data_IF_003834551402
#
_entry.id   IF_003834551402
#
_cell.length_a   1.000
_cell.length_b   1.000
_cell.length_c   1.000
_cell.angle_alpha   90.00
_cell.angle_beta   90.00
_cell.angle_gamma   90.00
#
_symmetry.space_group_name_H-M   'P 1'
#
loop_
_entity.id
_entity.type
_entity.pdbx_description
1 polymer ?
#
# COMPACT_ATOMS: atom_id res chain seq x y z
N UNK A 1 -6.80 -11.72 4.61
CA UNK A 1 -7.36 -12.12 5.93
C UNK A 1 -7.28 -13.61 6.08
N UNK A 2 -7.45 -14.36 5.20
CA UNK A 2 -6.83 -16.19 5.33
C UNK A 2 -5.59 -16.53 6.02
N UNK A 3 -4.47 -15.83 5.01
CA UNK A 3 -3.09 -16.20 5.16
C UNK A 3 -2.40 -15.74 7.11
N UNK A 4 -2.92 -14.97 7.25
CA UNK A 4 -2.95 -14.53 8.80
C UNK A 4 -3.85 -15.34 9.95
N UNK A 5 -4.76 -15.64 9.55
CA UNK A 5 -5.16 -16.89 9.91
C UNK A 5 -4.99 -18.08 10.47
N UNK A 6 -4.31 -18.76 9.09
CA UNK A 6 -3.54 -19.69 9.35
C UNK A 6 -2.16 -19.47 10.20
N UNK A 7 -1.66 -19.29 10.37
CA UNK A 7 -0.38 -18.42 10.42
C UNK A 7 -0.54 -17.72 12.36
N UNK A 8 -1.60 -17.97 13.25
CA UNK A 8 -1.93 -17.75 14.07
C UNK A 8 -2.54 -19.22 14.51
N UNK A 9 -3.33 -19.77 13.62
CA UNK A 9 -4.24 -20.74 14.34
C UNK A 9 -3.62 -21.74 14.06
N UNK A 10 -2.81 -22.38 12.72
CA UNK A 10 -1.57 -23.65 12.58
C UNK A 10 -0.45 -23.15 13.25
N UNK A 11 0.75 -22.47 12.73
CA UNK A 11 1.78 -22.43 12.36
C UNK A 11 2.30 -22.12 14.29
N UNK A 12 2.08 -21.20 14.54
CA UNK A 12 2.27 -20.51 15.86
C UNK A 12 2.35 -21.78 16.66
N UNK A 13 1.13 -22.35 16.80
CA UNK A 13 1.10 -23.24 18.20
C UNK A 13 2.39 -24.41 17.75
N UNK A 14 2.63 -24.68 16.38
CA UNK A 14 3.61 -25.64 15.55
C UNK A 14 4.92 -25.56 16.65
N UNK A 15 4.97 -24.16 15.85
CA UNK A 15 6.43 -23.20 16.75
C UNK A 15 6.73 -24.00 18.35
N UNK A 16 5.56 -23.51 19.15
CA UNK A 16 5.17 -23.78 20.96
C UNK A 16 5.41 -25.20 22.12
N UNK A 17 4.17 -25.97 20.87
CA UNK A 17 3.73 -27.17 21.31
C UNK A 17 4.75 -28.34 21.93
N UNK A 18 4.66 -28.70 22.97
CA UNK A 18 5.28 -29.92 23.50
C UNK A 18 4.37 -31.32 23.28
N UNK A 19 4.62 -32.26 23.10
CA UNK A 19 6.05 -32.40 22.77
C UNK A 19 7.07 -31.42 21.57
N UNK A 20 8.00 -31.64 21.68
CA UNK A 20 8.83 -30.48 20.12
C UNK A 20 8.47 -31.46 18.89
N UNK A 21 8.21 -31.03 18.04
CA UNK A 21 8.13 -31.56 16.55
C UNK A 21 9.38 -31.24 16.14
N UNK A 22 9.69 -32.07 15.25
CA UNK A 22 11.11 -32.28 14.74
C UNK A 22 11.48 -30.30 14.27
N UNK A 23 12.53 -30.94 14.62
CA UNK A 23 13.70 -28.95 14.45
C UNK A 23 13.20 -28.45 13.26
N UNK A 24 13.36 -29.61 12.12
CA UNK A 24 13.39 -29.12 10.73
C UNK A 24 12.01 -28.65 10.12
N UNK A 25 10.53 -29.35 10.90
CA UNK A 25 9.58 -28.82 11.03
C UNK A 25 9.79 -27.55 11.77
N UNK A 26 9.87 -27.40 12.96
CA UNK A 26 9.97 -25.88 13.53
C UNK A 26 10.65 -24.63 12.71
N UNK A 27 11.77 -25.07 12.09
CA UNK A 27 12.66 -24.14 11.03
C UNK A 27 11.60 -24.10 9.98
N UNK A 28 11.33 -24.64 9.71
CA UNK A 28 10.25 -24.44 8.25
C UNK A 28 9.20 -23.33 8.87
N UNK A 29 8.55 -23.62 9.76
CA UNK A 29 7.70 -22.95 10.63
C UNK A 29 7.93 -21.33 10.60
N UNK A 30 8.98 -21.61 11.37
CA UNK A 30 10.03 -20.09 11.18
C UNK A 30 10.04 -19.21 10.18
N UNK A 31 10.54 -20.27 9.47
CA UNK A 31 11.16 -19.45 7.88
C UNK A 31 9.51 -19.08 7.22
N UNK A 32 8.33 -20.03 6.88
CA UNK A 32 7.15 -19.70 6.67
C UNK A 32 7.05 -18.25 7.80
N UNK A 33 6.60 -18.09 8.67
CA UNK A 33 6.34 -17.05 9.42
C UNK A 33 7.29 -15.79 8.95
N UNK A 34 8.34 -15.67 8.84
CA UNK A 34 9.53 -14.85 8.42
C UNK A 34 8.89 -14.60 7.01
N UNK A 35 8.74 -15.65 6.11
CA UNK A 35 8.38 -15.45 4.51
C UNK A 35 6.97 -14.99 4.18
N UNK A 36 6.15 -14.98 4.93
CA UNK A 36 4.55 -14.84 5.12
C UNK A 36 4.95 -12.63 5.01
N UNK A 37 6.13 -11.97 5.64
CA UNK A 37 6.41 -10.49 5.48
C UNK A 37 7.95 -10.12 5.13
N UNK A 38 8.25 -11.29 4.22
CA UNK A 38 9.76 -10.95 4.00
C UNK A 38 10.01 -9.47 2.74
N UNK A 39 8.80 -9.03 2.06
CA UNK A 39 8.70 -7.86 1.48
C UNK A 39 8.72 -6.55 2.23
N UNK A 40 8.98 -6.50 3.85
CA UNK A 40 9.20 -5.71 4.59
C UNK A 40 9.76 -6.25 5.72
N UNK A 41 10.87 -4.31 6.25
CA UNK A 41 11.72 -5.16 7.45
C UNK A 41 10.85 -5.85 8.48
N UNK A 42 11.81 -6.19 9.17
CA UNK A 42 11.36 -7.15 10.86
C UNK A 42 11.07 -6.13 11.48
N UNK A 43 10.93 -5.20 11.40
CA UNK A 43 10.31 -4.06 12.44
C UNK A 43 8.76 -3.48 12.27
N UNK A 44 8.74 -4.58 10.91
CA UNK A 44 7.04 -4.56 10.88
C UNK A 44 6.30 -6.06 10.52
N UNK A 45 7.23 -6.94 11.12
CA UNK A 45 6.66 -8.11 11.14
C UNK A 45 5.56 -8.17 12.27
N UNK A 46 4.42 -8.54 12.09
CA UNK A 46 3.96 -8.92 13.48
C UNK A 46 3.84 -10.32 14.18
N UNK A 47 4.73 -10.86 13.51
CA UNK A 47 5.16 -12.22 14.67
C UNK A 47 6.53 -11.81 15.31
N UNK A 48 7.39 -10.83 14.98
CA UNK A 48 8.48 -10.28 15.31
C UNK A 48 9.06 -10.66 17.04
N UNK A 49 7.63 -10.45 17.91
CA UNK A 49 7.17 -10.38 19.05
C UNK A 49 7.15 -12.33 19.46
N UNK A 50 6.49 -12.80 19.03
CA UNK A 50 6.30 -14.24 19.25
C UNK A 50 7.31 -15.13 18.63
N UNK A 51 8.56 -14.89 17.86
CA UNK A 51 9.71 -15.40 17.58
C UNK A 51 10.54 -14.76 18.32
N UNK A 52 10.78 -13.82 18.96
CA UNK A 52 11.42 -13.58 20.04
C UNK A 52 11.43 -13.89 21.54
N UNK A 53 9.96 -14.36 21.45
CA UNK A 53 9.51 -14.94 22.82
C UNK A 53 9.91 -16.38 22.44
N UNK A 54 9.36 -16.73 21.28
CA UNK A 54 10.70 -18.26 20.93
C UNK A 54 11.57 -18.58 21.49
N UNK A 55 12.85 -17.70 20.46
CA UNK A 55 13.93 -17.63 20.75
C UNK A 55 14.53 -17.66 21.79
N UNK A 56 14.31 -16.52 23.12
CA UNK A 56 14.68 -16.61 24.42
C UNK A 56 14.45 -17.91 24.74
N UNK A 57 13.04 -18.86 24.99
CA UNK A 57 12.75 -19.66 25.31
C UNK A 57 13.91 -20.88 24.95
N UNK A 58 14.39 -21.36 23.94
CA UNK A 58 15.12 -22.27 22.88
C UNK A 58 16.29 -22.47 23.35
N UNK A 59 16.78 -20.01 23.26
CA UNK A 59 18.14 -20.50 23.51
C UNK A 59 18.39 -20.68 24.84
N UNK A 60 17.53 -20.47 26.87
CA UNK A 60 17.54 -20.86 27.30
C UNK A 60 17.26 -22.43 27.82
N UNK A 61 16.45 -22.88 27.09
CA UNK A 61 16.25 -24.50 27.09
C UNK A 61 17.77 -25.03 26.37
N UNK A 62 18.58 -24.38 25.55
CA UNK A 62 19.77 -25.10 25.16
C UNK A 62 20.57 -24.65 26.13
N UNK A 63 20.40 -23.97 26.41
CA UNK A 63 21.78 -23.43 27.80
C UNK A 63 21.73 -24.24 29.06
N UNK A 64 20.40 -24.27 29.06
CA UNK A 64 19.78 -24.99 30.34
C UNK A 64 20.17 -26.52 30.58
N UNK A 65 19.87 -27.38 29.51
CA UNK A 65 20.02 -28.68 29.16
C UNK A 65 21.59 -29.09 29.04
N UNK A 66 22.27 -28.55 28.23
CA UNK A 66 24.12 -28.85 28.35
C UNK A 66 24.71 -27.87 28.69
N UNK A 67 25.93 -28.16 28.87
CA UNK A 67 27.01 -27.26 29.14
C UNK A 67 27.42 -27.28 27.84
N UNK A 68 28.74 -26.28 28.00
CA UNK A 68 28.73 -25.30 26.87
C UNK A 68 29.80 -26.49 25.89
N UNK A 69 30.21 -27.66 26.11
CA UNK A 69 30.75 -28.37 25.01
C UNK A 69 29.97 -29.94 24.43
N UNK A 70 28.00 -29.40 24.76
CA UNK A 70 27.21 -30.52 24.33
C UNK A 70 26.52 -30.27 23.15
N UNK A 71 26.62 -30.01 22.34
CA UNK A 71 25.66 -29.78 20.93
C UNK A 71 24.18 -29.76 20.95
N UNK A 72 23.28 -29.12 21.33
CA UNK A 72 21.95 -29.45 21.26
C UNK A 72 20.94 -29.80 20.21
N UNK A 73 20.30 -30.79 19.67
CA UNK A 73 19.68 -30.52 18.51
C UNK A 73 18.39 -28.98 17.96
N UNK A 74 18.64 -28.61 19.70
CA UNK A 74 17.78 -27.22 19.14
C UNK A 74 18.42 -26.04 18.50
N UNK A 75 20.23 -26.05 18.63
CA UNK A 75 21.05 -24.96 18.30
C UNK A 75 21.03 -24.45 16.76
N UNK A 76 19.94 -25.28 16.40
CA UNK A 76 20.42 -24.80 14.45
C UNK A 76 18.80 -24.34 14.68
N UNK A 77 17.54 -24.33 15.35
CA UNK A 77 16.41 -23.41 15.79
C UNK A 77 16.77 -22.43 16.09
N UNK A 78 17.86 -22.00 17.23
CA UNK A 78 17.99 -20.82 17.96
C UNK A 78 18.79 -20.08 16.95
N UNK A 79 19.54 -20.36 16.49
CA UNK A 79 20.70 -20.09 15.51
C UNK A 79 19.61 -19.34 14.35
N UNK A 80 18.73 -20.15 13.69
CA UNK A 80 17.44 -19.85 12.23
C UNK A 80 17.29 -18.32 13.19
N UNK A 81 16.44 -18.14 14.21
CA UNK A 81 15.91 -17.63 14.97
C UNK A 81 16.32 -16.35 15.01
N UNK A 82 17.43 -16.13 15.52
CA UNK A 82 18.53 -15.24 15.27
C UNK A 82 18.86 -14.44 14.30
N UNK A 83 18.93 -15.42 13.14
CA UNK A 83 19.25 -14.98 11.76
C UNK A 83 17.81 -13.73 11.23
N UNK A 84 16.61 -14.75 10.92
CA UNK A 84 15.57 -13.98 11.14
C UNK A 84 15.24 -12.91 11.80
N UNK A 85 15.60 -12.97 13.02
CA UNK A 85 15.61 -11.43 14.05
C UNK A 85 16.11 -10.76 13.33
N UNK A 86 17.46 -10.87 12.93
CA UNK A 86 18.41 -9.79 12.81
C UNK A 86 18.67 -9.33 11.30
N UNK A 87 17.31 -9.78 10.74
CA UNK A 87 17.13 -8.97 9.14
C UNK A 87 17.70 -9.95 8.10
N UNK A 88 18.90 -11.09 8.47
CA UNK A 88 19.56 -11.81 7.65
C UNK A 88 18.63 -13.20 7.00
N UNK A 89 17.55 -12.88 6.86
CA UNK A 89 16.71 -14.50 6.91
C UNK A 89 16.50 -14.35 5.58
N UNK A 90 17.24 -14.02 4.71
CA UNK A 90 17.71 -14.44 3.26
C UNK A 90 18.96 -15.27 3.09
N UNK A 91 19.82 -14.97 3.50
CA UNK A 91 20.87 -15.79 3.97
C UNK A 91 20.96 -17.33 4.15
N UNK A 92 19.64 -18.15 5.21
CA UNK A 92 18.92 -19.06 5.06
C UNK A 92 18.51 -19.55 4.08
N UNK A 93 17.88 -18.79 3.27
CA UNK A 93 16.92 -19.09 1.64
C UNK A 93 17.58 -20.44 0.92
N UNK A 94 18.79 -19.73 0.49
CA UNK A 94 19.54 -21.56 -0.36
C UNK A 94 19.67 -23.05 0.46
N UNK A 95 19.06 -23.18 1.66
CA UNK A 95 19.54 -23.86 2.93
C UNK A 95 18.13 -24.87 2.80
N UNK A 96 17.55 -25.96 2.45
CA UNK A 96 16.73 -26.83 3.22
C UNK A 96 16.55 -26.63 4.62
N UNK A 97 15.54 -26.78 4.98
CA UNK A 97 15.11 -27.23 6.67
C UNK A 97 15.80 -28.26 7.82
N UNK A 98 15.83 -29.23 6.50
CA UNK A 98 16.42 -30.72 6.55
C UNK A 98 17.57 -30.33 6.89
N UNK A 99 18.38 -29.78 5.91
CA UNK A 99 19.99 -29.49 5.83
C UNK A 99 19.54 -28.59 6.70
N UNK A 100 19.42 -27.62 7.05
CA UNK A 100 19.79 -26.48 8.62
C UNK A 100 19.93 -27.36 9.64
N UNK A 101 18.47 -28.33 9.74
CA UNK A 101 18.69 -28.69 11.32
C UNK A 101 19.70 -30.12 11.56
N UNK A 102 20.67 -30.24 10.52
CA UNK A 102 21.54 -31.44 10.47
C UNK A 102 22.79 -30.77 10.34
N UNK A 103 22.87 -29.33 9.93
CA UNK A 103 24.30 -29.04 9.47
C UNK A 103 25.19 -29.18 11.35
N UNK A 104 26.43 -29.16 11.87
CA UNK A 104 26.67 -28.96 12.49
C UNK A 104 27.04 -27.38 12.63
N UNK A 105 27.03 -26.77 13.70
CA UNK A 105 27.20 -25.44 13.73
C UNK A 105 28.58 -24.79 14.26
N UNK A 106 28.89 -23.85 13.69
CA UNK A 106 30.58 -23.45 14.09
C UNK A 106 30.11 -22.91 15.61
N UNK A 107 31.39 -22.91 16.63
CA UNK A 107 31.29 -23.03 18.37
C UNK A 107 30.92 -21.20 18.45
N UNK A 108 31.13 -20.54 17.30
CA UNK A 108 31.23 -18.94 17.18
C UNK A 108 30.03 -18.80 17.26
N UNK A 109 28.60 -19.82 16.59
CA UNK A 109 27.37 -19.39 16.25
C UNK A 109 26.75 -20.46 17.33
N UNK A 110 26.94 -20.83 18.30
CA UNK A 110 26.25 -21.59 19.32
C UNK A 110 25.35 -20.32 20.22
N UNK A 111 23.96 -20.95 20.62
CA UNK A 111 23.23 -20.39 21.26
C UNK A 111 23.77 -19.36 22.31
N UNK A 112 24.59 -19.95 23.32
CA UNK A 112 25.64 -19.11 24.28
C UNK A 112 25.76 -17.88 23.78
N UNK A 113 26.27 -17.45 22.83
CA UNK A 113 27.17 -16.64 21.84
C UNK A 113 26.00 -15.48 20.75
N UNK A 114 24.89 -16.03 20.99
CA UNK A 114 23.87 -15.51 20.58
C UNK A 114 23.41 -14.95 21.41
N UNK A 115 23.33 -13.08 21.25
CA UNK A 115 22.66 -11.88 21.81
C UNK A 115 22.08 -11.50 21.17
N UNK A 116 20.94 -11.05 21.37
CA UNK A 116 19.86 -9.95 20.65
C UNK A 116 20.15 -8.73 21.61
N UNK A 117 19.93 -7.44 21.50
CA UNK A 117 19.38 -6.04 21.74
C UNK A 117 18.33 -5.92 22.24
N UNK A 118 18.30 -6.70 23.47
CA UNK A 118 16.92 -6.54 24.05
C UNK A 118 15.97 -5.16 24.89
N UNK A 119 16.50 -3.89 24.13
CA UNK A 119 15.88 -2.54 24.12
C UNK A 119 15.29 -2.58 22.56
N UNK A 120 15.60 -2.81 21.45
CA UNK A 120 14.61 -3.20 20.57
C UNK A 120 13.33 -4.06 20.62
N UNK A 121 13.45 -4.84 21.47
CA UNK A 121 12.19 -5.51 21.56
C UNK A 121 11.46 -5.60 22.64
N UNK A 122 11.90 -4.78 23.99
CA UNK A 122 11.02 -4.46 24.90
C UNK A 122 10.01 -3.59 24.64
N UNK A 123 10.06 -2.77 23.80
CA UNK A 123 8.96 -1.41 23.61
C UNK A 123 7.95 -1.82 23.28
N UNK A 124 7.59 -3.23 22.34
CA UNK A 124 6.45 -3.77 22.07
C UNK A 124 5.31 -4.47 22.99
N UNK A 125 6.02 -4.38 24.05
CA UNK A 125 5.12 -5.48 25.07
C UNK A 125 4.27 -4.43 26.14
N UNK A 126 5.21 -3.19 26.17
CA UNK A 126 3.52 -2.13 26.34
C UNK A 126 2.96 -1.53 25.87
N UNK A 127 2.77 -2.04 24.39
CA UNK A 127 1.46 -1.34 23.97
C UNK A 127 0.01 -1.90 24.41
N UNK A 128 0.01 -2.72 24.75
CA UNK A 128 -1.16 -3.11 25.86
C UNK A 128 -1.45 -2.93 27.04
N UNK A 129 -0.83 -1.69 27.20
CA UNK A 129 -1.10 -1.12 28.80
C UNK A 129 -1.56 0.02 28.93
N UNK A 130 -2.01 0.57 27.63
CA UNK A 130 -2.48 2.16 27.56
C UNK A 130 -3.92 2.64 27.58
N UNK A 131 -4.54 1.65 27.91
CA UNK A 131 -6.12 1.54 28.39
C UNK A 131 -6.30 0.92 29.71
N UNK A 132 -6.40 2.24 30.53
CA UNK A 132 -6.62 2.01 32.27
C UNK A 132 -6.19 1.68 33.02
N UNK A 133 -5.19 2.28 33.67
CA UNK A 133 -4.61 2.53 34.94
C UNK A 133 -4.31 4.17 35.90
N UNK A 134 -4.94 5.43 35.52
CA UNK A 134 -4.91 6.00 36.49
C UNK A 134 -3.43 6.82 37.66
N UNK A 135 -3.04 7.87 37.54
CA UNK A 135 -2.64 8.74 38.32
C UNK A 135 -2.10 9.89 38.66
N UNK A 136 -2.44 10.65 39.49
CA UNK A 136 -2.51 12.49 38.90
C UNK A 136 -1.35 12.99 39.50
N UNK A 137 -0.94 13.34 38.61
CA UNK A 137 0.37 14.56 39.23
C UNK A 137 0.15 15.94 38.76
N UNK A 138 -0.26 16.57 40.08
CA UNK A 138 -0.27 17.82 40.84
C UNK A 138 -0.47 19.25 39.48
N UNK A 139 -1.32 19.75 40.18
CA UNK A 139 -1.66 21.00 39.28
C UNK A 139 -0.11 21.86 39.45
N UNK A 140 0.52 22.58 38.42
CA UNK A 140 1.01 23.67 39.07
C UNK A 140 0.41 24.84 37.58
N UNK A 141 -0.85 25.36 38.41
CA UNK A 141 -1.69 25.72 38.22
C UNK A 141 -0.92 27.59 37.51
N UNK A 142 -0.25 27.01 36.41
CA UNK A 142 0.71 28.23 35.16
C UNK A 142 -0.16 29.01 34.98
N UNK A 143 -0.88 30.27 35.31
CA UNK A 143 -1.51 31.16 34.81
C UNK A 143 -1.36 31.60 33.56
N UNK A 144 -1.90 31.21 32.38
CA UNK A 144 -1.17 31.56 30.99
C UNK A 144 -2.20 32.43 30.25
N UNK A 145 -1.52 33.90 30.15
CA UNK A 145 -2.76 34.87 29.61
C UNK A 145 -4.12 34.27 28.83
N UNK A 146 -4.72 34.86 28.93
CA UNK A 146 -6.22 34.85 27.68
C UNK A 146 -5.73 34.88 26.33
N UNK A 147 -5.05 35.68 25.70
CA UNK A 147 -4.30 36.17 24.25
C UNK A 147 -3.65 35.03 23.43
N UNK A 148 -3.00 33.67 24.14
CA UNK A 148 -2.52 32.40 23.88
C UNK A 148 -3.34 31.80 22.91
N UNK A 149 -4.19 31.43 23.23
CA UNK A 149 -4.79 30.25 22.67
C UNK A 149 -5.44 30.48 20.84
N UNK A 150 -5.53 31.34 20.61
CA UNK A 150 -5.81 31.87 19.21
C UNK A 150 -5.01 31.90 17.93
N UNK A 151 -3.76 31.50 18.12
CA UNK A 151 -2.45 31.78 17.39
C UNK A 151 -1.83 30.74 17.57
N UNK A 152 -1.91 29.20 18.41
CA UNK A 152 -1.37 27.99 18.22
C UNK A 152 -2.12 26.99 17.49
N UNK A 153 -2.51 26.81 16.00
CA UNK A 153 -2.73 25.82 15.36
C UNK A 153 -2.24 24.50 16.58
N UNK A 154 -3.77 23.78 16.52
CA UNK A 154 -3.70 22.64 16.88
C UNK A 154 -2.11 21.46 16.52
N UNK A 155 -1.76 20.79 17.63
CA UNK A 155 -0.50 20.47 16.85
C UNK A 155 -0.69 18.85 16.24
N UNK A 156 -2.10 18.66 16.12
CA UNK A 156 -2.48 17.42 15.36
C UNK A 156 -3.01 18.03 14.29
N UNK A 157 -3.47 19.51 13.66
CA UNK A 157 -3.35 20.01 12.49
C UNK A 157 -1.97 20.14 11.81
N UNK A 158 -0.59 20.23 12.43
CA UNK A 158 0.11 20.62 12.39
C UNK A 158 1.00 19.09 11.74
N UNK A 159 0.64 18.25 12.19
CA UNK A 159 1.24 16.88 12.07
C UNK A 159 0.25 16.17 10.39
N UNK A 160 -1.03 16.92 10.48
CA UNK A 160 -1.53 16.12 9.17
C UNK A 160 -1.30 17.46 8.02
N UNK A 161 -0.87 18.64 8.13
CA UNK A 161 -0.25 19.31 7.48
C UNK A 161 1.59 19.04 6.77
N UNK A 162 2.00 18.59 7.60
CA UNK A 162 3.39 17.72 7.37
C UNK A 162 2.90 16.21 6.45
N UNK A 163 1.98 14.97 6.66
CA UNK A 163 1.92 13.97 6.07
C UNK A 163 1.15 14.48 4.46
N UNK A 164 0.21 15.85 4.65
CA UNK A 164 -0.36 15.99 3.35
C UNK A 164 0.87 16.84 2.35
N UNK A 165 1.88 17.65 3.04
CA UNK A 165 3.11 17.94 2.02
C UNK A 165 4.07 16.91 1.87
N UNK A 166 4.41 15.80 2.76
CA UNK A 166 4.76 14.89 2.32
C UNK A 166 4.65 14.15 0.95
N UNK A 167 3.24 13.57 1.32
CA UNK A 167 2.45 12.99 -0.16
C UNK A 167 2.16 13.82 -1.30
N UNK A 168 2.20 15.54 -1.10
CA UNK A 168 2.20 15.90 -2.11
C UNK A 168 3.88 16.01 -3.10
N UNK A 169 4.96 15.83 -2.23
CA UNK A 169 6.38 15.82 -2.93
C UNK A 169 6.15 14.24 -3.72
N UNK A 170 5.69 13.14 -2.91
CA UNK A 170 5.68 12.23 -3.64
C UNK A 170 4.74 11.60 -5.34
N UNK A 171 3.82 12.56 -4.88
CA UNK A 171 2.84 13.00 -6.45
C UNK A 171 3.64 13.50 -7.47
N UNK A 172 4.73 15.03 -7.53
CA UNK A 172 5.70 15.38 -8.01
C UNK A 172 7.29 14.15 -8.24
N UNK A 173 7.54 13.18 -7.72
CA UNK A 173 8.20 12.56 -7.63
C UNK A 173 7.72 10.94 -8.65
N UNK A 174 6.26 10.71 -8.83
CA UNK A 174 5.75 9.82 -9.43
C UNK A 174 5.40 10.12 -11.04
N UNK A 175 5.69 11.62 -11.41
CA UNK A 175 5.48 11.93 -11.90
C UNK A 175 6.59 11.83 -13.17
N UNK A 176 8.18 12.04 -12.42
CA UNK A 176 9.23 11.92 -12.98
C UNK A 176 9.96 10.60 -13.25
N UNK A 177 9.56 9.88 -12.00
CA UNK A 177 9.82 8.38 -12.10
C UNK A 177 8.58 6.84 -11.57
N UNK A 178 9.37 6.25 -11.36
CA UNK A 178 8.76 5.03 -11.04
C UNK A 178 8.91 5.33 -9.37
N UNK A 179 7.44 4.91 -8.71
CA UNK A 179 7.66 5.00 -7.11
C UNK A 179 7.99 4.11 -6.34
N UNK A 180 8.80 3.82 -5.12
CA UNK A 180 8.76 2.59 -4.20
C UNK A 180 7.72 2.34 -3.69
N UNK A 181 7.81 0.63 -3.39
CA UNK A 181 6.45 0.26 -2.89
C UNK A 181 5.78 1.23 -1.62
N UNK A 182 7.05 1.45 -0.52
CA UNK A 182 6.87 2.25 0.24
C UNK A 182 6.25 3.98 0.39
N UNK A 183 6.85 4.39 -0.54
CA UNK A 183 6.13 5.49 -1.22
C UNK A 183 4.72 5.44 -2.04
N UNK A 184 4.32 4.63 -2.79
CA UNK A 184 3.15 3.99 -3.33
C UNK A 184 2.13 4.01 -2.12
N UNK A 185 2.49 3.20 -1.05
CA UNK A 185 1.61 2.84 0.03
C UNK A 185 1.40 4.33 0.90
N UNK A 186 2.38 4.74 1.23
CA UNK A 186 2.38 6.13 1.53
C UNK A 186 1.53 7.40 1.07
N UNK A 187 1.78 7.67 -0.40
CA UNK A 187 0.76 8.23 -1.56
C UNK A 187 -0.79 7.55 -0.62
N UNK A 188 -0.85 6.30 -1.31
CA UNK A 188 -1.80 5.84 -1.30
C UNK A 188 -3.12 5.88 -0.02
N UNK A 189 -2.24 6.38 1.34
CA UNK A 189 -3.13 6.46 2.27
C UNK A 189 -3.81 7.72 2.44
N UNK A 190 -3.13 9.25 1.63
CA UNK A 190 -3.22 10.32 1.76
C UNK A 190 -4.03 10.68 0.43
N UNK A 191 -4.54 9.80 -0.19
CA UNK A 191 -5.17 10.64 -2.12
C UNK A 191 -6.16 11.18 -1.79
N UNK A 192 -6.69 10.77 -0.47
CA UNK A 192 -8.09 11.75 -0.58
C UNK A 192 -7.54 13.37 0.09
N UNK A 193 -6.74 13.08 0.64
CA UNK A 193 -5.80 15.00 1.34
C UNK A 193 -5.46 15.18 0.62
N UNK A 194 -4.95 14.98 -0.59
CA UNK A 194 -4.04 15.53 -1.77
C UNK A 194 -5.14 15.57 -3.06
N UNK A 195 -5.99 14.97 -3.24
CA UNK A 195 -7.25 15.36 -4.07
C UNK A 195 -7.94 16.41 -3.57
N UNK A 196 -8.17 16.60 -2.44
CA UNK A 196 -7.88 17.49 -1.63
C UNK A 196 -7.46 19.03 -1.83
N UNK A 197 -5.96 19.45 -2.02
CA UNK A 197 -5.68 20.65 -2.40
C UNK A 197 -5.48 20.54 -3.29
N UNK A 198 -6.10 19.76 -4.04
CA UNK A 198 -6.34 20.08 -5.90
C UNK A 198 -4.86 20.64 -6.77
N UNK A 199 -3.88 20.11 -5.87
CA UNK A 199 -2.52 20.21 -6.91
C UNK A 199 -2.25 19.57 -7.96
N UNK A 200 -2.65 18.71 -8.26
CA UNK A 200 -2.60 17.68 -9.43
C UNK A 200 -3.73 18.36 -10.62
N UNK A 201 -2.76 18.49 -12.53
CA UNK A 201 -3.22 19.30 -13.03
C UNK A 201 -3.14 18.24 -14.23
N UNK A 202 -4.02 18.77 -15.79
CA UNK A 202 -4.22 17.42 -16.43
C UNK A 202 -2.73 17.38 -17.11
N UNK A 203 -1.93 18.07 -17.00
CA UNK A 203 -0.41 17.46 -17.40
C UNK A 203 -0.11 16.54 -16.82
N UNK A 204 0.08 16.76 -15.50
CA UNK A 204 0.02 15.66 -14.66
C UNK A 204 -0.36 13.74 -14.67
N UNK A 205 -0.92 13.65 -15.30
CA UNK A 205 -2.11 12.42 -15.46
C UNK A 205 -1.03 11.62 -16.56
N UNK A 206 -0.62 11.63 -17.40
CA UNK A 206 -0.15 10.96 -18.63
C UNK A 206 1.14 10.45 -17.91
N UNK A 207 2.02 10.76 -17.73
CA UNK A 207 3.30 10.63 -17.15
C UNK A 207 3.08 9.79 -15.79
N UNK A 208 1.96 10.02 -15.44
CA UNK A 208 1.83 9.82 -13.62
C UNK A 208 1.31 7.66 -14.30
N UNK A 209 0.26 8.08 -15.12
CA UNK A 209 -0.22 6.90 -15.60
C UNK A 209 0.82 6.15 -16.31
N UNK A 210 2.04 6.36 -17.10
CA UNK A 210 2.92 5.67 -17.63
C UNK A 210 4.03 5.11 -16.65
N UNK A 211 4.51 5.52 -15.46
CA UNK A 211 5.31 5.36 -14.59
C UNK A 211 4.82 4.63 -13.50
N UNK A 212 3.60 4.89 -13.17
CA UNK A 212 2.92 4.37 -11.53
C UNK A 212 1.30 4.18 -12.11
N UNK A 213 1.07 3.26 -13.27
CA UNK A 213 -0.22 2.81 -13.25
C UNK A 213 -1.31 2.70 -12.00
N UNK A 214 -0.62 1.53 -10.68
CA UNK A 214 -1.23 1.43 -9.73
C UNK A 214 -1.72 2.31 -8.90
N UNK A 215 -1.25 3.87 -8.34
CA UNK A 215 -1.24 4.94 -8.08
C UNK A 215 -2.44 5.61 -9.06
N UNK A 216 -2.05 5.62 -10.21
CA UNK A 216 -2.95 6.39 -11.37
C UNK A 216 -4.74 6.08 -11.06
N UNK A 217 -4.94 4.96 -11.00
CA UNK A 217 -6.16 4.25 -10.09
C UNK A 217 -6.95 4.83 -9.42
N UNK A 218 -6.12 4.42 -8.27
CA UNK A 218 -7.17 5.22 -7.00
C UNK A 218 -7.11 7.00 -7.10
N UNK A 219 -6.20 7.43 -7.58
CA UNK A 219 -6.12 8.72 -7.65
C UNK A 219 -7.25 9.18 -8.50
N UNK A 220 -7.41 8.85 -9.84
CA UNK A 220 -8.31 9.38 -10.32
C UNK A 220 -9.42 8.85 -10.18
N UNK A 221 -9.85 7.70 -9.33
CA UNK A 221 -11.13 7.30 -8.81
C UNK A 221 -11.66 8.29 -7.87
N UNK A 222 -10.34 8.88 -6.68
CA UNK A 222 -11.02 9.96 -5.96
C UNK A 222 -11.17 11.41 -6.55
N UNK A 223 -10.41 11.85 -7.69
CA UNK A 223 -10.75 13.02 -8.14
C UNK A 223 -11.84 12.88 -9.03
N UNK A 224 -12.77 11.63 -9.80
CA UNK A 224 -13.79 11.68 -10.11
C UNK A 224 -15.17 12.01 -9.04
N UNK A 225 -14.88 11.08 -7.77
CA UNK A 225 -15.66 11.29 -6.72
C UNK A 225 -15.84 12.32 -6.09
N UNK A 226 -14.77 13.50 -6.09
CA UNK A 226 -14.62 14.68 -5.03
C UNK A 226 -15.67 15.38 -5.52
N UNK A 227 -15.63 15.97 -6.93
CA UNK A 227 -16.47 16.96 -7.03
C UNK A 227 -17.86 17.02 -6.80
N UNK A 228 -18.52 15.86 -6.21
CA UNK A 228 -19.71 16.10 -5.24
C UNK A 228 -20.43 17.34 -4.48
N UNK A 229 -18.73 17.71 -3.98
CA UNK A 229 -19.17 18.82 -2.73
C UNK A 229 -19.45 20.75 -3.00
N UNK A 230 -18.65 20.89 -4.20
CA UNK A 230 -18.65 22.45 -4.40
C UNK A 230 -20.10 22.66 -5.48
N UNK A 231 -21.26 22.29 -5.27
CA UNK A 231 -21.73 22.40 -5.90
C UNK A 231 -23.63 23.05 -5.13
N UNK A 232 -23.35 22.90 -3.96
CA UNK A 232 -24.70 23.05 -2.66
C UNK A 232 -24.28 23.74 -1.66
N UNK A 233 -23.19 24.24 -1.22
CA UNK A 233 -22.94 25.13 0.13
C UNK A 233 -22.67 26.51 0.34
N UNK A 234 -24.32 27.19 -0.30
CA UNK A 234 -24.22 28.43 -0.49
C UNK A 234 -25.59 28.88 -0.79
N UNK A 235 -26.65 28.82 -0.22
CA UNK A 235 -28.13 28.87 0.00
C UNK A 235 -28.21 29.46 1.08
N UNK A 236 -28.21 30.63 1.29
CA UNK A 236 -28.79 31.37 2.08
C UNK A 236 -30.03 31.27 2.70
N UNK A 237 -30.70 30.89 3.44
CA UNK A 237 -32.05 30.22 3.69
C UNK A 237 -33.57 31.89 3.75
N UNK A 238 -32.95 32.93 2.92
CA UNK A 238 -33.46 34.09 3.23
C UNK A 238 -34.04 34.77 1.88
N UNK A 239 -34.01 33.67 0.72
CA UNK A 239 -34.50 34.55 -0.44
C UNK A 239 -35.61 33.18 -1.05
N UNK A 240 -36.57 33.48 -0.65
CA UNK A 240 -37.80 32.89 -0.94
C UNK A 240 -39.01 33.45 -1.75
N UNK A 241 -38.43 33.66 -2.98
CA UNK A 241 -39.37 34.75 -3.76
C UNK A 241 -38.77 34.00 -5.66
N UNK A 242 -39.76 33.78 -6.63
CA UNK A 242 -39.68 33.68 -7.60
C UNK A 242 -39.52 31.84 -7.95
N UNK A 243 -40.34 31.42 -7.81
CA UNK A 243 -40.76 30.08 -8.24
C UNK A 243 -41.73 30.25 -8.84
N UNK A 244 -41.30 30.04 -10.69
CA UNK A 244 -41.69 29.87 -11.70
C UNK A 244 -41.13 30.59 -12.94
N UNK A 245 -39.64 30.20 -13.11
CA UNK A 245 -39.50 29.94 -14.75
C UNK A 245 -37.96 29.79 -14.85
N UNK A 246 -37.99 28.62 -15.10
CA UNK A 246 -36.92 27.56 -15.56
C UNK A 246 -37.68 26.33 -16.38
N UNK A 247 -37.95 26.66 -17.60
CA UNK A 247 -37.78 25.56 -18.97
C UNK A 247 -36.63 24.57 -18.71
N UNK A 248 -36.46 23.35 -18.75
CA UNK A 248 -35.83 22.48 -19.34
C UNK A 248 -34.02 23.47 -19.80
N UNK A 249 -33.30 23.48 -18.47
CA UNK A 249 -31.60 23.47 -18.90
C UNK A 249 -30.99 22.10 -18.88
N UNK A 250 -31.08 21.30 -19.51
CA UNK A 250 -30.29 20.12 -19.69
C UNK A 250 -28.78 20.82 -19.94
N UNK A 251 -28.22 21.07 -19.45
CA UNK A 251 -26.61 21.30 -20.31
C UNK A 251 -25.79 20.56 -18.37
N UNK A 252 -25.38 19.60 -18.79
CA UNK A 252 -24.28 19.53 -19.49
C UNK A 252 -23.04 20.30 -18.79
N UNK A 253 -22.02 19.19 -18.32
CA UNK A 253 -20.54 19.38 -17.99
C UNK A 253 -19.83 20.41 -17.43
N UNK A 254 -20.33 19.83 -15.62
CA UNK A 254 -19.05 19.85 -14.57
C UNK A 254 -18.59 18.88 -14.32
N UNK A 255 -18.20 17.70 -15.07
CA UNK A 255 -17.29 16.82 -14.98
C UNK A 255 -15.92 17.76 -14.68
N UNK A 256 -14.75 16.67 -14.34
CA UNK A 256 -13.42 17.74 -14.82
C UNK A 256 -12.87 17.16 -16.11
N UNK A 257 -13.58 18.12 -17.48
CA UNK A 257 -13.42 17.81 -18.37
C UNK A 257 -11.79 17.65 -19.20
N UNK A 258 -11.10 18.48 -18.41
CA UNK A 258 -9.77 18.20 -18.94
C UNK A 258 -9.45 16.67 -18.34
N UNK A 259 -9.90 16.24 -17.46
CA UNK A 259 -9.07 14.70 -17.28
C UNK A 259 -9.44 13.85 -18.28
N UNK A 260 -10.67 13.86 -17.92
CA UNK A 260 -11.66 12.93 -18.94
C UNK A 260 -10.95 12.83 -20.31
N UNK A 261 -10.76 14.29 -20.80
CA UNK A 261 -10.22 14.82 -22.36
C UNK A 261 -8.76 13.82 -21.83
N UNK A 262 -7.86 14.02 -21.27
CA UNK A 262 -6.86 13.75 -21.21
C UNK A 262 -6.38 12.70 -20.76
N UNK A 263 -7.31 11.47 -20.50
CA UNK A 263 -7.46 9.74 -20.44
C UNK A 263 -7.82 9.48 -21.78
N UNK A 264 -8.78 10.24 -22.57
CA UNK A 264 -8.73 9.74 -23.48
C UNK A 264 -7.89 10.12 -25.30
N UNK A 265 -6.92 10.64 -24.08
CA UNK A 265 -5.80 11.46 -25.46
C UNK A 265 -4.73 9.99 -24.81
N UNK A 266 -4.39 9.62 -23.77
CA UNK A 266 -3.41 8.95 -23.72
C UNK A 266 -3.17 7.78 -25.17
N UNK A 267 -1.61 7.74 -24.87
CA UNK A 267 -0.81 6.95 -25.97
C UNK A 267 -1.35 5.32 -26.06
N UNK A 268 -2.15 4.48 -26.80
CA UNK A 268 -2.48 2.70 -26.09
C UNK A 268 -1.26 2.30 -25.85
N UNK A 269 -0.72 2.19 -24.67
CA UNK A 269 -0.24 1.41 -23.91
C UNK A 269 -0.07 0.20 -23.08
N UNK A 270 0.46 -0.79 -22.90
CA UNK A 270 -0.22 -1.53 -21.72
C UNK A 270 -0.49 -0.91 -20.46
N UNK A 271 -0.12 0.12 -20.04
CA UNK A 271 -0.14 0.77 -18.56
C UNK A 271 -1.53 1.13 -18.65
N UNK A 272 -1.47 2.22 -20.07
CA UNK A 272 -3.26 2.85 -20.16
C UNK A 272 -4.25 2.26 -20.55
N UNK A 273 -3.97 0.87 -21.40
CA UNK A 273 -4.94 0.05 -21.11
C UNK A 273 -5.61 -0.97 -19.97
N UNK A 274 -4.71 -1.14 -19.23
CA UNK A 274 -4.74 -1.66 -17.76
C UNK A 274 -5.63 -0.80 -16.81
N UNK A 275 -4.91 0.82 -16.76
CA UNK A 275 -6.13 1.56 -16.31
C UNK A 275 -7.47 1.60 -17.03
N UNK A 276 -7.33 1.85 -17.86
CA UNK A 276 -8.80 1.52 -18.78
C UNK A 276 -9.52 0.47 -18.23
N UNK A 277 -9.19 -0.71 -18.45
CA UNK A 277 -10.09 -1.32 -17.96
C UNK A 277 -10.38 -1.63 -16.26
N UNK A 278 -9.20 -1.33 -15.29
CA UNK A 278 -9.56 -1.33 -14.39
C UNK A 278 -10.99 -0.10 -14.20
N UNK A 279 -10.58 1.51 -14.54
CA UNK A 279 -11.45 1.90 -14.25
C UNK A 279 -13.00 1.53 -15.13
N UNK A 280 -13.30 0.72 -16.28
CA UNK A 280 -14.35 0.05 -16.72
C UNK A 280 -14.89 -0.65 -15.01
N UNK A 281 -14.13 -1.36 -14.71
CA UNK A 281 -14.55 -2.29 -13.52
C UNK A 281 -14.98 -1.25 -12.58
N UNK A 282 -14.75 -0.55 -11.90
CA UNK A 282 -14.54 0.26 -10.80
C UNK A 282 -16.17 0.97 -10.56
N UNK A 283 -16.96 0.07 -9.74
CA UNK A 283 -18.56 0.66 -9.09
C UNK A 283 -18.31 1.70 -8.47
N UNK A 284 -17.41 2.55 -8.29
CA UNK A 284 -17.51 3.38 -7.00
C UNK A 284 -18.37 4.57 -7.43
N UNK A 285 -19.20 4.79 -6.74
CA UNK A 285 -20.35 6.01 -6.92
C UNK A 285 -20.20 7.03 -7.15
N UNK A 286 -20.37 7.79 -8.33
CA UNK A 286 -20.22 9.50 -8.69
C UNK A 286 -21.81 9.78 -9.12
N UNK A 287 -21.54 11.13 -8.64
CA UNK A 287 -23.24 12.16 -9.12
C UNK A 287 -24.15 11.06 -10.64
N UNK A 288 -23.52 10.65 -11.49
CA UNK A 288 -23.78 10.45 -12.57
C UNK A 288 -24.01 8.85 -12.95
N UNK A 289 -23.41 8.08 -11.65
CA UNK A 289 -23.87 6.52 -11.89
C UNK A 289 -22.32 5.49 -11.20
N UNK A 290 -21.89 5.17 -11.73
CA UNK A 290 -20.46 4.73 -11.38
C UNK A 290 -19.61 5.36 -12.06
N UNK A 291 -18.01 4.94 -11.79
CA UNK A 291 -16.91 5.76 -11.98
C UNK A 291 -16.92 4.95 -13.62
N UNK A 292 -17.39 3.29 -13.52
CA UNK A 292 -17.52 2.84 -14.78
C UNK A 292 -18.38 3.36 -15.74
N UNK A 293 -19.47 3.79 -15.33
CA UNK A 293 -20.33 4.46 -16.18
C UNK A 293 -19.90 5.48 -17.08
N UNK A 294 -19.63 6.35 -16.14
CA UNK A 294 -18.81 7.66 -16.26
C UNK A 294 -17.42 7.31 -17.60
N UNK A 295 -16.60 6.40 -17.76
CA UNK A 295 -15.71 5.76 -18.80
C UNK A 295 -16.39 5.86 -19.73
N UNK A 296 -17.10 5.09 -19.63
CA UNK A 296 -17.72 4.44 -20.93
C UNK A 296 -18.30 4.93 -21.93
N UNK A 297 -19.12 6.37 -21.27
CA UNK A 297 -19.46 6.92 -22.04
C UNK A 297 -19.22 8.53 -22.22
N UNK A 298 -17.87 8.84 -21.59
CA UNK A 298 -17.70 10.34 -21.98
C UNK A 298 -15.88 9.71 -22.47
N UNK A 299 -15.50 8.56 -22.24
CA UNK A 299 -13.78 8.51 -22.32
C UNK A 299 -13.80 7.32 -23.65
N UNK A 300 -14.45 6.12 -23.45
CA UNK A 300 -13.94 5.06 -24.30
C UNK A 300 -13.74 5.03 -25.13
N UNK A 301 -15.22 5.93 -26.25
CA UNK A 301 -15.45 6.25 -27.62
C UNK A 301 -14.13 7.09 -27.84
N UNK A 302 -13.89 8.19 -27.42
CA UNK A 302 -13.19 8.79 -27.50
C UNK A 302 -10.93 8.73 -27.48
N UNK A 303 -11.41 7.59 -26.32
CA UNK A 303 -10.01 6.67 -26.28
C UNK A 303 -9.49 6.05 -27.33
N UNK A 304 -10.64 4.95 -28.16
CA UNK A 304 -10.49 3.84 -28.85
C UNK A 304 -9.94 5.00 -30.18
N UNK A 305 -10.79 5.96 -30.69
CA UNK A 305 -10.74 6.90 -31.94
C UNK A 305 -9.39 7.44 -31.29
N UNK A 306 -8.98 8.19 -30.46
CA UNK A 306 -7.28 8.79 -30.44
C UNK A 306 -6.60 7.29 -30.51
N UNK A 307 -6.67 6.46 -30.24
CA UNK A 307 -5.88 5.20 -30.28
C UNK A 307 -5.73 4.10 -31.66
N UNK A 308 -6.28 4.72 -32.27
CA UNK A 308 -6.93 4.14 -34.12
C UNK A 308 -5.89 5.37 -34.51
N UNK A 309 -5.71 6.81 -34.57
CA UNK A 309 -5.53 8.09 -34.94
C UNK A 309 -3.89 7.99 -34.82
N UNK A 310 -3.42 7.65 -33.56
CA UNK A 310 -2.27 7.11 -32.47
C UNK A 310 -1.36 6.05 -33.81
N UNK A 311 -1.67 5.07 -34.02
CA UNK A 311 -1.91 4.11 -34.60
C UNK A 311 -1.23 4.42 -36.15
N UNK A 312 -1.98 4.84 -36.70
CA UNK A 312 -2.20 5.06 -37.97
C UNK A 312 -0.42 6.51 -38.19
N UNK A 313 -0.81 7.59 -37.33
CA UNK A 313 0.22 8.04 -37.09
C UNK A 313 1.48 7.49 -36.99
N UNK A 314 1.56 6.24 -36.49
CA UNK A 314 2.83 5.85 -36.23
C UNK A 314 2.99 4.72 -37.40
N UNK A 315 2.21 4.71 -38.04
CA UNK A 315 2.19 3.37 -39.52
C UNK A 315 3.06 4.26 -40.60
N UNK A 316 2.28 5.97 -40.86
CA UNK A 316 2.75 6.84 -41.56
C UNK A 316 4.12 7.39 -41.23
N UNK A 317 4.30 7.87 -40.25
CA UNK A 317 6.07 7.95 -40.00
C UNK A 317 6.87 6.67 -39.56
N UNK A 318 6.68 5.56 -39.01
CA UNK A 318 7.65 4.31 -39.13
C UNK A 318 7.54 3.24 -40.33
N UNK A 319 8.33 3.25 -41.29
CA UNK A 319 9.08 2.62 -42.44
C UNK A 319 10.19 1.23 -41.63
N UNK A 320 9.22 0.51 -40.71
CA UNK A 320 9.35 -0.99 -39.76
C UNK A 320 10.06 -0.64 -38.33
N UNK A 321 9.23 -0.07 -37.56
CA UNK A 321 9.77 -0.25 -36.63
C UNK A 321 8.71 -0.79 -35.37
N UNK A 322 8.94 -1.95 -34.42
CA UNK A 322 8.00 -2.94 -34.30
C UNK A 322 6.82 -2.45 -33.26
N UNK A 323 7.46 -1.11 -32.70
CA UNK A 323 5.88 -0.08 -32.39
C UNK A 323 4.79 -0.22 -32.61
N UNK A 324 4.71 -0.33 -34.17
CA UNK A 324 3.42 -0.07 -34.27
C UNK A 324 2.37 -1.74 -34.31
N UNK A 325 3.33 -2.46 -34.75
CA UNK A 325 2.86 -4.19 -34.11
C UNK A 325 2.46 -4.24 -33.15
N UNK A 326 3.74 -4.05 -31.94
CA UNK A 326 2.76 -4.11 -30.70
C UNK A 326 1.76 -3.30 -30.09
N UNK A 327 1.86 -1.68 -30.52
CA UNK A 327 0.51 -1.16 -30.55
C UNK A 327 -0.64 -1.72 -31.03
N UNK A 328 -0.84 -2.12 -32.30
CA UNK A 328 -2.02 -2.59 -32.87
C UNK A 328 -1.88 -4.05 -32.10
N UNK A 329 -1.04 -5.32 -31.65
CA UNK A 329 -1.74 -6.10 -30.73
C UNK A 329 -2.06 -5.78 -29.24
N UNK A 330 -1.68 -5.10 -28.74
CA UNK A 330 -2.46 -4.58 -27.28
C UNK A 330 -3.88 -4.14 -27.80
N UNK A 331 -4.14 -3.23 -28.06
CA UNK A 331 -5.53 -2.96 -28.64
C UNK A 331 -6.52 -3.96 -29.31
N UNK A 332 -6.36 -4.64 -30.36
CA UNK A 332 -6.54 -5.88 -30.38
C UNK A 332 -6.83 -6.95 -29.43
N UNK A 333 -6.16 -7.19 -28.48
CA UNK A 333 -6.71 -8.08 -27.25
C UNK A 333 -7.32 -7.64 -26.82
N UNK A 334 -7.22 -6.38 -26.34
CA UNK A 334 -7.91 -5.31 -25.29
C UNK A 334 -9.22 -5.45 -25.96
N UNK A 335 -9.44 -4.94 -27.54
CA UNK A 335 -10.80 -4.92 -28.06
C UNK A 335 -11.83 -5.79 -27.99
N UNK A 336 -10.51 -7.22 -27.86
CA UNK A 336 -11.15 -8.47 -27.62
C UNK A 336 -11.65 -9.18 -26.40
N UNK A 337 -10.85 -8.98 -25.49
CA UNK A 337 -11.68 -9.08 -24.25
C UNK A 337 -12.72 -8.23 -23.56
N UNK A 338 -12.68 -6.73 -23.71
CA UNK A 338 -13.38 -5.91 -23.36
C UNK A 338 -14.39 -5.64 -24.59
N UNK A 339 -14.54 -5.91 -25.76
CA UNK A 339 -15.59 -5.66 -26.89
C UNK A 339 -16.84 -6.66 -26.20
N UNK A 340 -16.65 -7.79 -25.66
CA UNK A 340 -18.06 -8.15 -25.09
C UNK A 340 -18.68 -7.42 -24.33
N UNK A 341 -17.52 -6.67 -23.44
CA UNK A 341 -18.55 -6.35 -22.08
C UNK A 341 -18.84 -4.57 -22.83
N UNK A 342 -18.62 -4.26 -23.60
CA UNK A 342 -18.93 -2.49 -23.92
C UNK A 342 -20.15 -2.73 -25.29
N UNK A 343 -20.32 -4.28 -25.53
CA UNK A 343 -21.14 -4.34 -26.43
C UNK A 343 -23.06 -4.38 -25.97
N UNK A 344 -23.13 -4.70 -24.59
CA UNK A 344 -24.67 -4.78 -23.42
C UNK A 344 -24.43 -3.53 -22.99
#
# INVERSE_FOLDING_TARGET
MARFQVALDVLLPLLEQQPPAEPAQRILVAFILYSLYAPHPISINPFKSALYVTFRRERDNACALFGPQVVSQDEQLVWVLWKILKGDGNDIGPYSPSTLARSPLPEQLRAYNLNLDENQYIHMHDIDGYIYASGPARQAKEERPPWYDEWMADPDDAQRNCDVGRALKLVVAARERVLTLSEQRDLTREISSVVAAGVLTSSDIAPLVSNNPVVAHPLLVAMLARNQTTGNKGADPNNAVDANNTVASTNNHNLPAPILGVIAQLAPRLPTLDLMGRLLRDTTPTPNGTVADVVRVEVLGRFVHEAINYLDGVEREATGDDTHAQGVQHVSVWLFIWGGEVCE
#
